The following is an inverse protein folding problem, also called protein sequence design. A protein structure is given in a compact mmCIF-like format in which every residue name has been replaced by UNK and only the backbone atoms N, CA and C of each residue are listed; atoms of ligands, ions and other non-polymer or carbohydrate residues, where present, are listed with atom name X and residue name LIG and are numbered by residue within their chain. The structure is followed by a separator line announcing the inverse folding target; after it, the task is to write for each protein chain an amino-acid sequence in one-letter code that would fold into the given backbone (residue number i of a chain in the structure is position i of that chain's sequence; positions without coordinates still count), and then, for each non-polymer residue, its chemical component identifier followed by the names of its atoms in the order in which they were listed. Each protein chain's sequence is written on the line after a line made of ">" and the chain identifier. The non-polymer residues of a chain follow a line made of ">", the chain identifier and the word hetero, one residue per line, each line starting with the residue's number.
data_IF_675703338311
#
_entry.id   IF_675703338311
#
_cell.length_a   1.000
_cell.length_b   1.000
_cell.length_c   1.000
_cell.angle_alpha   90.00
_cell.angle_beta   90.00
_cell.angle_gamma   90.00
#
_symmetry.space_group_name_H-M   'P 1'
#
loop_
_entity.id
_entity.type
_entity.pdbx_description
1 polymer ?
#
# COMPACT_ATOMS: atom_id res chain seq x y z
N UNK A 1 -5.05 8.27 17.39
CA UNK A 1 -5.31 6.50 16.79
C UNK A 1 -3.87 6.23 16.36
N UNK A 2 -3.63 4.80 17.00
CA UNK A 2 -1.99 4.33 16.31
C UNK A 2 -2.99 3.00 15.43
N UNK A 3 -3.14 2.86 14.04
CA UNK A 3 -2.99 1.97 13.68
C UNK A 3 -1.69 1.28 13.19
N UNK A 4 -1.63 -0.89 13.62
CA UNK A 4 -0.40 -0.94 13.62
C UNK A 4 -0.55 -2.31 12.05
N UNK A 5 -0.10 -2.35 11.26
CA UNK A 5 -0.14 -3.25 10.18
C UNK A 5 1.30 -4.04 9.72
N UNK A 6 1.15 -5.34 9.89
CA UNK A 6 2.32 -6.34 8.99
C UNK A 6 2.13 -6.74 8.16
N UNK A 7 3.56 -7.25 7.77
CA UNK A 7 3.67 -8.91 7.01
C UNK A 7 4.42 -10.06 7.77
N UNK A 8 4.33 -11.08 7.33
CA UNK A 8 4.15 -12.47 8.18
C UNK A 8 5.95 -12.54 7.23
N UNK A 9 7.44 -12.21 7.95
CA UNK A 9 8.23 -12.39 7.16
C UNK A 9 9.44 -13.47 8.16
N UNK A 10 8.13 -14.83 8.75
CA UNK A 10 8.34 -15.36 9.21
C UNK A 10 9.34 -17.22 8.42
N UNK A 11 9.45 -16.71 6.67
CA UNK A 11 9.79 -17.36 6.14
C UNK A 11 11.22 -17.00 5.74
N UNK A 12 12.11 -15.72 6.02
CA UNK A 12 13.21 -15.65 5.96
C UNK A 12 13.70 -15.55 7.85
N UNK A 13 13.13 -14.76 8.44
CA UNK A 13 13.48 -14.34 9.61
C UNK A 13 12.83 -15.30 10.59
N UNK A 14 13.68 -14.68 12.18
CA UNK A 14 13.15 -15.75 12.89
C UNK A 14 11.80 -15.09 13.65
N UNK A 15 10.57 -14.87 13.21
CA UNK A 15 9.77 -13.85 14.09
C UNK A 15 9.65 -14.52 15.37
N UNK A 16 9.75 -15.42 15.90
CA UNK A 16 9.55 -15.99 17.46
C UNK A 16 10.74 -15.00 18.55
N UNK A 17 11.73 -14.36 17.95
CA UNK A 17 12.44 -13.64 18.67
C UNK A 17 12.10 -12.22 19.04
N UNK A 18 10.78 -11.67 18.53
CA UNK A 18 10.18 -10.58 18.88
C UNK A 18 11.56 -8.97 19.32
N UNK A 19 12.12 -9.29 18.32
CA UNK A 19 13.41 -8.02 18.46
C UNK A 19 13.12 -6.93 18.07
N UNK A 20 11.61 -6.99 17.68
CA UNK A 20 11.01 -5.06 17.44
C UNK A 20 10.20 -4.59 19.01
N UNK A 21 11.32 -3.30 19.07
CA UNK A 21 11.12 -3.04 21.00
C UNK A 21 10.51 -1.61 20.39
N UNK A 22 10.13 -1.13 21.59
CA UNK A 22 8.98 0.40 21.90
C UNK A 22 10.20 1.37 21.37
N UNK A 23 11.73 1.23 21.19
CA UNK A 23 12.82 2.30 20.90
C UNK A 23 12.46 2.28 19.70
N UNK A 24 12.48 1.22 18.84
CA UNK A 24 12.81 1.10 17.57
C UNK A 24 11.16 1.87 16.77
N UNK A 25 9.96 2.00 17.51
CA UNK A 25 8.88 2.93 17.40
C UNK A 25 9.09 3.94 17.05
N UNK A 26 9.69 4.55 18.52
CA UNK A 26 10.29 6.17 18.57
C UNK A 26 10.99 6.50 17.45
N UNK A 27 12.55 5.92 17.04
CA UNK A 27 13.36 6.27 16.04
C UNK A 27 12.60 6.09 14.45
N UNK A 28 11.78 5.52 14.47
CA UNK A 28 10.87 5.48 12.80
C UNK A 28 10.03 6.41 13.01
N UNK A 29 9.70 7.10 14.46
CA UNK A 29 9.35 8.23 14.33
C UNK A 29 10.26 9.31 14.27
N UNK A 30 10.75 9.24 14.37
CA UNK A 30 12.15 10.65 14.55
C UNK A 30 12.63 10.75 13.22
N UNK A 31 12.67 9.32 12.36
CA UNK A 31 13.37 9.07 11.73
C UNK A 31 12.50 9.41 10.53
N UNK A 32 10.83 10.23 10.37
CA UNK A 32 10.29 10.21 9.26
C UNK A 32 10.38 11.14 8.54
N UNK A 33 10.87 11.03 6.99
CA UNK A 33 11.22 12.20 6.21
C UNK A 33 10.62 12.06 5.17
N UNK A 34 10.89 12.83 4.05
CA UNK A 34 10.20 12.73 2.33
C UNK A 34 11.17 12.21 1.64
N UNK A 35 12.00 11.50 2.05
CA UNK A 35 12.84 10.73 1.41
C UNK A 35 13.09 9.68 2.33
N UNK A 36 12.95 8.52 1.75
CA UNK A 36 13.36 7.34 2.63
C UNK A 36 13.67 6.26 1.61
N UNK A 37 14.37 5.31 2.28
CA UNK A 37 14.87 4.13 1.16
C UNK A 37 13.89 3.47 1.37
N UNK A 38 13.71 2.24 0.18
CA UNK A 38 12.60 1.26 -0.40
C UNK A 38 13.15 0.44 -0.50
N UNK A 39 12.28 -1.15 -1.17
CA UNK A 39 12.80 -2.13 -0.99
C UNK A 39 13.19 -3.05 0.59
N UNK A 40 13.99 -4.15 0.60
CA UNK A 40 14.30 -4.75 1.80
C UNK A 40 14.60 -3.90 2.59
N UNK A 41 14.02 -2.91 3.59
CA UNK A 41 14.74 -2.11 4.54
C UNK A 41 13.29 -2.40 5.60
N UNK A 42 13.84 -1.61 7.01
CA UNK A 42 13.10 -1.60 7.70
C UNK A 42 12.35 -2.93 8.24
N UNK A 43 10.59 -2.64 8.01
CA UNK A 43 9.72 -4.03 8.38
C UNK A 43 9.70 -4.48 6.94
N UNK A 44 10.14 -3.84 5.48
CA UNK A 44 10.72 -4.96 4.69
C UNK A 44 11.81 -5.88 4.56
N UNK A 45 12.72 -6.06 5.85
CA UNK A 45 13.33 -6.89 5.51
C UNK A 45 12.92 -8.43 5.84
N UNK A 46 13.23 -9.36 5.44
CA UNK A 46 12.61 -10.91 5.15
C UNK A 46 11.35 -10.95 4.13
N UNK A 47 10.65 -9.98 3.63
CA UNK A 47 10.00 -10.06 2.65
C UNK A 47 10.61 -10.51 1.29
N UNK A 48 9.15 -11.17 0.45
CA UNK A 48 9.46 -11.88 -0.45
C UNK A 48 8.42 -11.73 -1.06
N UNK A 49 8.52 -10.94 -2.35
CA UNK A 49 7.38 -10.83 -3.32
C UNK A 49 7.68 -11.17 -5.26
N UNK A 50 6.67 -11.80 -5.51
CA UNK A 50 7.18 -12.72 -6.23
C UNK A 50 8.14 -13.72 -6.44
N UNK A 51 8.58 -13.77 -5.21
CA UNK A 51 9.38 -15.09 -5.03
C UNK A 51 11.02 -14.32 -5.25
N UNK A 52 10.97 -12.73 -5.31
CA UNK A 52 12.00 -11.55 -5.26
C UNK A 52 12.42 -10.94 -3.97
N UNK A 53 12.92 -10.38 -3.80
CA UNK A 53 13.17 -9.32 -2.62
C UNK A 53 11.97 -8.57 -2.79
N UNK A 54 11.14 -8.35 -1.50
CA UNK A 54 9.83 -7.65 -1.32
C UNK A 54 10.23 -6.51 -0.23
N UNK A 55 9.38 -5.98 0.02
CA UNK A 55 9.58 -4.56 0.88
C UNK A 55 8.77 -3.82 0.74
N UNK A 56 9.42 -2.56 1.08
CA UNK A 56 8.77 -1.26 1.28
C UNK A 56 8.78 -0.37 -0.32
N UNK A 57 7.76 0.24 -0.59
CA UNK A 57 7.75 0.47 -1.95
C UNK A 57 6.84 1.78 -2.00
N UNK A 58 6.78 2.80 -2.38
CA UNK A 58 6.30 4.11 -2.94
C UNK A 58 5.82 4.71 -4.30
N UNK A 59 4.97 4.93 -4.23
CA UNK A 59 4.61 6.14 -5.58
C UNK A 59 3.53 6.83 -5.09
N UNK A 60 3.41 8.06 -6.07
CA UNK A 60 2.29 9.07 -6.18
C UNK A 60 1.87 9.74 -7.61
N UNK A 61 0.86 10.65 -7.21
CA UNK A 61 -0.15 10.37 -8.45
C UNK A 61 -0.41 12.52 -8.42
N UNK A 62 -0.27 13.20 -9.09
CA UNK A 62 -0.40 14.54 -9.20
C UNK A 62 -1.93 14.22 -9.67
N UNK A 63 -3.18 15.17 -9.46
CA UNK A 63 -4.27 15.07 -10.24
C UNK A 63 -5.06 16.47 -9.89
N UNK A 64 -5.97 16.86 -11.07
CA UNK A 64 -6.38 18.01 -10.98
C UNK A 64 -8.16 17.93 -10.38
N UNK A 65 -8.90 18.80 -10.06
CA UNK A 65 -10.34 18.29 -9.84
C UNK A 65 -10.81 20.03 -10.07
N UNK A 66 -11.86 20.58 -10.84
CA UNK A 66 -11.97 21.94 -10.67
C UNK A 66 -11.05 22.91 -10.30
N UNK A 67 -9.81 23.16 -11.24
CA UNK A 67 -8.60 24.01 -10.83
C UNK A 67 -7.92 23.70 -9.53
N UNK A 68 -8.30 22.88 -8.82
CA UNK A 68 -7.63 22.63 -7.37
C UNK A 68 -6.56 21.36 -8.02
N UNK A 69 -5.05 21.33 -7.38
CA UNK A 69 -3.98 20.28 -7.59
C UNK A 69 -4.30 19.48 -6.21
N UNK A 70 -4.27 18.21 -6.31
CA UNK A 70 -4.09 17.28 -5.27
C UNK A 70 -2.83 16.56 -5.32
N UNK A 71 -2.81 15.77 -4.58
CA UNK A 71 -1.23 14.87 -4.48
C UNK A 71 -2.29 13.62 -3.94
N UNK A 72 -1.93 12.13 -4.55
CA UNK A 72 -2.12 10.96 -3.71
C UNK A 72 -0.95 10.01 -3.52
N UNK A 73 -0.59 9.76 -2.67
CA UNK A 73 0.37 8.79 -2.31
C UNK A 73 0.11 7.42 -1.83
N UNK A 74 0.89 6.29 -2.49
CA UNK A 74 0.34 5.30 -1.90
C UNK A 74 2.32 4.42 -1.30
N UNK A 75 2.13 3.79 -0.07
CA UNK A 75 3.02 3.16 0.87
C UNK A 75 2.65 1.48 0.70
N UNK A 76 3.32 0.98 -0.01
CA UNK A 76 2.97 -0.68 0.53
C UNK A 76 4.11 -1.33 1.23
N UNK A 77 4.07 -2.70 1.68
CA UNK A 77 4.61 -3.54 2.53
C UNK A 77 4.24 -5.02 1.45
N UNK A 78 5.02 -5.38 0.84
CA UNK A 78 5.10 -6.29 -0.45
C UNK A 78 5.52 -8.04 0.22
N UNK A 79 4.67 -8.57 0.64
CA UNK A 79 5.44 -9.86 0.72
C UNK A 79 4.15 -10.67 0.52
N UNK A 80 4.04 -11.16 -0.90
CA UNK A 80 3.13 -12.45 -1.73
C UNK A 80 3.27 -12.53 -3.19
N UNK A 81 2.45 -13.39 -3.64
CA UNK A 81 3.03 -13.46 -5.27
C UNK A 81 4.05 -14.73 -5.33
N UNK A 82 3.83 -15.53 -6.59
CA UNK A 82 4.75 -16.64 -7.03
C UNK A 82 5.42 -15.91 -8.18
N UNK A 83 6.26 -16.14 -8.70
CA UNK A 83 7.22 -15.71 -9.71
C UNK A 83 6.83 -15.65 -11.14
N UNK A 84 5.57 -17.05 -11.62
CA UNK A 84 4.84 -17.15 -12.71
C UNK A 84 3.59 -16.11 -12.25
N UNK A 85 3.38 -15.27 -11.49
CA UNK A 85 2.02 -14.74 -11.51
C UNK A 85 3.04 -13.12 -11.97
N UNK A 86 3.73 -13.19 -12.06
CA UNK A 86 4.57 -11.97 -12.20
C UNK A 86 3.93 -11.17 -13.68
N UNK A 87 3.38 -10.42 -14.13
CA UNK A 87 3.19 -9.90 -15.19
C UNK A 87 4.25 -10.27 -16.29
N UNK A 88 5.62 -9.54 -15.59
CA UNK A 88 6.71 -9.34 -17.07
C UNK A 88 7.23 -10.43 -16.78
N UNK A 89 7.24 -11.65 -16.42
CA UNK A 89 7.24 -12.62 -16.60
C UNK A 89 6.66 -14.27 -17.20
N UNK A 90 5.79 -13.78 -17.26
CA UNK A 90 4.45 -14.53 -17.68
C UNK A 90 4.64 -15.45 -19.06
N UNK A 91 4.67 -16.63 -19.25
CA UNK A 91 4.63 -17.37 -20.00
C UNK A 91 3.43 -18.10 -20.40
N UNK A 92 2.92 -17.94 -21.61
CA UNK A 92 1.75 -18.14 -21.99
C UNK A 92 1.72 -20.06 -21.67
N UNK A 93 0.95 -20.32 -21.36
CA UNK A 93 0.31 -21.76 -20.83
C UNK A 93 0.76 -22.51 -19.19
N UNK A 94 1.60 -21.90 -18.71
CA UNK A 94 1.26 -22.50 -17.49
C UNK A 94 0.31 -22.17 -16.62
N UNK A 95 0.35 -23.73 -15.61
CA UNK A 95 -1.40 -23.36 -14.70
C UNK A 95 -0.16 -23.22 -13.70
N UNK A 96 -1.12 -22.23 -13.10
CA UNK A 96 -0.51 -21.74 -11.61
C UNK A 96 -0.53 -22.87 -10.57
N UNK A 97 0.60 -22.74 -9.38
CA UNK A 97 0.40 -23.55 -8.25
C UNK A 97 -0.49 -22.51 -7.50
N UNK A 98 -1.63 -22.14 -7.60
CA UNK A 98 -2.71 -21.32 -6.53
C UNK A 98 -2.76 -21.78 -5.46
N UNK A 99 -2.57 -23.23 -4.73
CA UNK A 99 -3.06 -23.90 -3.75
C UNK A 99 -2.04 -23.37 -2.68
N UNK A 100 -0.17 -22.83 -3.69
CA UNK A 100 0.54 -22.72 -2.68
C UNK A 100 0.74 -21.17 -2.03
N UNK A 101 0.00 -20.46 -2.68
CA UNK A 101 -0.09 -18.94 -2.15
C UNK A 101 -0.10 -18.71 -1.08
N UNK A 102 1.08 -18.23 -0.50
CA UNK A 102 1.10 -17.54 1.12
C UNK A 102 1.60 -16.22 0.57
N UNK A 103 0.93 -15.06 1.41
CA UNK A 103 1.16 -13.85 1.74
C UNK A 103 0.77 -12.84 2.35
N UNK A 104 0.79 -11.79 1.55
CA UNK A 104 0.13 -10.28 2.92
C UNK A 104 0.54 -8.90 1.67
N UNK A 105 -0.03 -8.20 2.01
CA UNK A 105 0.52 -6.59 1.66
C UNK A 105 -0.37 -5.90 2.23
N UNK A 106 0.42 -4.81 3.14
CA UNK A 106 -0.26 -3.40 3.48
C UNK A 106 0.00 -2.36 2.27
N UNK A 107 -0.98 -1.40 2.42
CA UNK A 107 -1.29 -1.02 1.75
C UNK A 107 -2.07 0.59 2.36
N UNK A 108 -1.27 1.57 2.23
CA UNK A 108 -1.44 2.92 2.92
C UNK A 108 -1.48 3.71 2.03
N UNK A 109 -2.87 4.48 1.87
CA UNK A 109 -3.02 5.73 0.95
C UNK A 109 -2.95 7.23 1.17
N UNK A 110 -2.47 8.07 1.52
CA UNK A 110 -2.36 9.46 2.18
C UNK A 110 -2.54 10.05 0.99
N UNK A 111 -4.37 10.89 1.24
CA UNK A 111 -4.22 12.20 0.31
C UNK A 111 -4.43 13.39 0.93
N UNK A 112 -4.44 15.06 0.06
CA UNK A 112 -4.32 16.09 0.64
C UNK A 112 -6.29 16.24 -0.13
N UNK A 113 -6.43 15.41 -1.20
CA UNK A 113 -7.69 16.25 -1.68
C UNK A 113 -9.10 15.86 -0.17
N UNK A 114 -9.87 16.26 -0.56
CA UNK A 114 -10.96 16.00 0.72
C UNK A 114 -12.00 15.04 -0.26
N UNK A 115 -11.31 13.71 0.90
CA UNK A 115 -12.72 12.87 0.41
C UNK A 115 -13.19 12.44 1.70
N UNK A 116 -14.47 12.48 2.37
CA UNK A 116 -15.21 11.53 2.99
C UNK A 116 -14.88 9.97 3.51
N UNK A 117 -15.29 9.68 4.40
CA UNK A 117 -14.82 8.27 4.62
C UNK A 117 -15.49 7.37 4.11
N UNK A 118 -16.36 7.54 3.39
CA UNK A 118 -16.92 6.56 2.57
C UNK A 118 -16.12 6.47 1.16
N UNK A 119 -15.88 7.71 0.55
CA UNK A 119 -14.81 8.06 -0.38
C UNK A 119 -13.93 6.94 -0.33
N UNK A 120 -12.75 7.27 1.10
CA UNK A 120 -11.77 7.18 1.63
C UNK A 120 -11.76 5.18 1.41
N UNK A 121 -12.95 4.70 1.64
CA UNK A 121 -12.94 3.03 1.45
C UNK A 121 -13.57 3.01 0.13
N UNK A 122 -14.00 3.30 -0.46
CA UNK A 122 -14.17 3.42 -1.94
C UNK A 122 -12.71 3.91 -2.98
N UNK A 123 -11.74 4.19 -2.21
CA UNK A 123 -10.55 4.09 -2.96
C UNK A 123 -9.31 2.74 -2.55
N UNK A 124 -9.73 2.56 -1.52
CA UNK A 124 -9.12 1.06 -0.58
C UNK A 124 -10.01 0.07 -1.24
N UNK A 125 -10.76 0.15 -1.77
CA UNK A 125 -11.74 -1.18 -2.79
C UNK A 125 -10.70 -1.13 -4.05
N UNK A 126 -10.12 -0.20 -4.55
CA UNK A 126 -9.04 0.04 -6.01
C UNK A 126 -8.18 -0.70 -5.62
N UNK A 127 -7.19 -0.94 -4.74
CA UNK A 127 -5.97 -1.58 -4.51
C UNK A 127 -5.55 -2.60 -5.15
N UNK A 128 -7.16 -3.32 -4.87
CA UNK A 128 -7.05 -5.34 -5.42
C UNK A 128 -7.04 -4.61 -6.87
N UNK A 129 -7.53 -3.85 -7.42
CA UNK A 129 -7.07 -3.34 -8.87
C UNK A 129 -5.56 -3.33 -9.61
N UNK A 130 -4.87 -2.21 -8.91
CA UNK A 130 -3.94 -1.98 -8.81
C UNK A 130 -3.07 -3.38 -8.46
N UNK A 131 -3.44 -4.31 -7.90
CA UNK A 131 -2.36 -5.58 -7.46
C UNK A 131 -2.77 -6.63 -8.36
N UNK A 132 -3.65 -6.61 -9.13
CA UNK A 132 -4.18 -7.64 -10.58
C UNK A 132 -3.37 -7.41 -11.41
N UNK A 133 -3.03 -5.78 -11.60
CA UNK A 133 -2.16 -5.06 -12.92
C UNK A 133 -0.81 -5.76 -12.31
N UNK A 134 -0.35 -6.23 -11.41
CA UNK A 134 0.93 -6.82 -11.47
C UNK A 134 1.10 -8.25 -11.43
N UNK A 135 0.41 -8.56 -11.27
CA UNK A 135 -0.18 -10.02 -11.75
C UNK A 135 -0.86 -10.61 -10.45
N UNK A 136 -1.25 -10.53 -9.16
CA UNK A 136 -1.55 -10.57 -8.10
C UNK A 136 -3.07 -11.14 -8.64
N UNK A 137 -3.55 -12.63 -8.06
CA UNK A 137 -4.74 -12.66 -7.93
C UNK A 137 -5.48 -12.77 -6.57
N UNK A 138 -5.01 -11.85 -5.60
CA UNK A 138 -4.99 -11.84 -4.48
C UNK A 138 -5.76 -13.71 -3.74
N UNK A 139 -5.02 -14.27 -3.45
CA UNK A 139 -5.03 -16.00 -3.42
C UNK A 139 -5.66 -15.92 -1.81
N UNK A 140 -6.42 -17.06 -1.57
CA UNK A 140 -7.02 -17.05 0.15
C UNK A 140 -5.38 -17.40 1.00
N UNK A 141 -4.65 -17.70 0.90
CA UNK A 141 -3.52 -17.50 1.50
C UNK A 141 -3.22 -16.17 2.06
N UNK A 142 -3.46 -15.08 1.42
CA UNK A 142 -3.28 -13.87 1.10
C UNK A 142 -3.85 -12.86 1.93
N UNK A 143 -2.91 -12.50 3.11
CA UNK A 143 -3.38 -11.24 3.96
C UNK A 143 -3.33 -9.49 3.19
N UNK A 144 -4.20 -9.22 2.36
CA UNK A 144 -4.30 -8.30 1.50
C UNK A 144 -5.08 -6.82 2.30
N UNK A 145 -4.64 -5.76 3.36
CA UNK A 145 -4.89 -4.92 4.02
C UNK A 145 -4.56 -3.30 3.59
N UNK A 146 -5.18 -2.66 3.16
CA UNK A 146 -5.55 -0.94 2.51
C UNK A 146 -6.01 -0.17 3.57
N UNK A 147 -5.37 0.73 4.11
CA UNK A 147 -5.51 1.74 4.98
C UNK A 147 -5.61 3.41 4.16
N UNK A 148 -6.83 4.45 3.95
CA UNK A 148 -7.05 5.33 3.72
C UNK A 148 -7.09 6.57 4.60
N UNK A 149 -6.29 7.93 4.24
CA UNK A 149 -6.44 9.18 5.30
C UNK A 149 -6.52 10.16 4.50
N UNK A 150 -7.29 10.97 4.26
CA UNK A 150 -6.88 12.11 3.76
C UNK A 150 -6.35 13.16 4.78
N UNK A 151 -5.76 14.47 4.39
CA UNK A 151 -5.43 15.49 5.51
C UNK A 151 -6.14 16.98 5.39
N UNK A 152 -7.04 16.78 3.93
CA UNK A 152 -7.65 17.89 3.95
C UNK A 152 -8.55 18.35 4.57
N UNK A 153 -9.03 17.27 5.47
CA UNK A 153 -10.25 17.68 6.98
C UNK A 153 -9.76 17.76 8.39
N UNK A 154 -9.08 18.57 8.92
CA UNK A 154 -8.44 18.80 10.06
C UNK A 154 -9.59 19.00 11.31
N UNK A 155 -9.49 18.42 12.68
CA UNK A 155 -10.56 18.98 13.35
C UNK A 155 -10.12 19.37 14.26
N UNK A 156 -10.53 20.42 15.08
CA UNK A 156 -10.03 21.23 16.37
C UNK A 156 -10.82 20.84 17.28
N UNK A 157 -10.67 21.43 18.75
CA UNK A 157 -11.98 20.92 19.54
C UNK A 157 -13.71 21.98 20.16
N UNK A 158 -13.48 22.18 18.49
CA UNK A 158 -15.09 22.98 18.33
C UNK A 158 -16.16 21.38 18.48
N UNK A 159 -17.22 21.78 19.36
CA UNK A 159 -18.53 20.39 18.88
C UNK A 159 -19.27 20.06 17.92
N UNK A 160 -19.11 21.13 16.43
CA UNK A 160 -19.39 20.81 15.42
C UNK A 160 -18.45 21.04 14.26
N UNK A 161 -18.23 20.16 13.30
CA UNK A 161 -17.14 20.32 12.60
C UNK A 161 -17.93 20.37 11.12
N UNK A 162 -17.45 21.27 9.97
CA UNK A 162 -17.61 21.58 8.63
C UNK A 162 -16.53 20.13 7.61
N UNK A 163 -17.07 19.63 7.09
CA UNK A 163 -16.82 18.81 6.12
C UNK A 163 -16.52 18.88 4.42
N UNK A 164 -14.89 19.17 3.65
CA UNK A 164 -15.18 18.96 2.68
C UNK A 164 -15.21 17.55 2.07
N UNK A 165 -15.92 17.30 0.90
CA UNK A 165 -15.64 16.29 0.38
C UNK A 165 -15.77 16.78 -1.40
N UNK A 166 -15.17 15.58 -2.19
CA UNK A 166 -15.15 16.29 -3.86
C UNK A 166 -16.46 15.09 -4.29
N UNK A 167 -17.19 15.88 -5.09
CA UNK A 167 -18.32 15.11 -5.74
C UNK A 167 -18.11 13.91 -6.14
N UNK A 168 -18.83 13.01 -5.80
CA UNK A 168 -18.69 11.43 -6.66
C UNK A 168 -18.62 11.48 -8.13
N UNK A 169 -19.15 12.18 -8.59
CA UNK A 169 -19.05 12.57 -10.15
C UNK A 169 -17.62 12.64 -10.72
N UNK A 170 -16.59 13.30 -9.77
CA UNK A 170 -15.22 13.55 -10.22
C UNK A 170 -14.04 12.44 -9.53
N UNK A 171 -15.18 11.40 -8.95
CA UNK A 171 -14.24 10.40 -7.57
C UNK A 171 -13.23 9.63 -9.27
N UNK A 172 -13.42 9.58 -10.12
CA UNK A 172 -12.71 8.93 -11.20
C UNK A 172 -11.41 9.19 -10.79
N UNK A 173 -11.24 10.11 -10.91
CA UNK A 173 -9.15 10.44 -10.95
C UNK A 173 -9.08 9.89 -9.69
N UNK A 174 -9.61 10.15 -9.02
CA UNK A 174 -8.70 9.87 -7.85
C UNK A 174 -8.47 8.19 -7.32
N UNK A 175 -9.65 7.77 -8.10
CA UNK A 175 -9.63 5.90 -8.47
C UNK A 175 -8.38 5.61 -9.29
N UNK A 176 -8.04 6.43 -10.63
CA UNK A 176 -7.17 6.09 -11.12
C UNK A 176 -5.69 6.28 -10.72
N UNK A 177 -5.57 7.32 -10.16
CA UNK A 177 -4.27 8.15 -9.18
C UNK A 177 -4.02 6.61 -8.29
N UNK A 178 -5.05 6.30 -7.19
CA UNK A 178 -5.08 5.11 -6.58
C UNK A 178 -4.23 3.97 -7.39
N UNK A 179 -5.07 3.29 -8.21
CA UNK A 179 -4.58 2.09 -9.09
C UNK A 179 -3.16 2.48 -9.70
N UNK A 180 -2.64 3.42 -10.00
CA UNK A 180 -1.56 3.62 -10.77
C UNK A 180 -0.31 3.76 -9.58
N UNK A 181 -0.69 4.37 -8.92
CA UNK A 181 -0.03 4.37 -7.57
C UNK A 181 0.72 3.16 -6.84
N UNK A 182 -0.55 2.26 -6.54
CA UNK A 182 -0.94 0.76 -6.33
C UNK A 182 0.46 0.43 -6.87
N UNK A 183 0.28 -0.57 -8.66
CA UNK A 183 1.06 -0.69 -9.08
C UNK A 183 2.00 -0.38 -9.07
N UNK A 184 2.27 1.07 -9.26
CA UNK A 184 3.87 1.29 -9.17
C UNK A 184 4.72 1.31 -7.72
N UNK A 185 4.07 1.41 -6.79
CA UNK A 185 4.34 1.21 -5.46
C UNK A 185 4.67 -0.44 -5.26
N UNK A 186 4.74 -1.33 -5.81
CA UNK A 186 4.42 -2.53 -5.63
C UNK A 186 6.16 -3.01 -6.50
N UNK A 187 6.15 -2.35 -7.76
CA UNK A 187 6.85 -2.39 -8.60
C UNK A 187 8.42 -1.82 -8.37
N UNK A 188 8.43 -0.98 -7.30
CA UNK A 188 9.43 -0.37 -6.99
C UNK A 188 9.89 -1.01 -5.49
N UNK A 189 8.62 -1.68 -4.85
CA UNK A 189 9.31 -2.05 -3.93
C UNK A 189 10.51 -3.61 -4.25
N UNK A 190 10.43 -3.99 -5.39
CA UNK A 190 11.14 -5.08 -5.82
C UNK A 190 12.41 -4.77 -6.52
N UNK A 191 12.80 -3.91 -6.35
CA UNK A 191 14.34 -2.60 -7.18
C UNK A 191 14.99 -2.87 -5.48
N UNK A 192 16.25 -3.78 -5.90
CA UNK A 192 17.30 -3.40 -4.74
C UNK A 192 18.15 -2.78 -5.25
#
# INVERSE_FOLDING_TARGET
>A
NVVVGECNDGYLNSIRDCVVTKEDVYDAYRDCKKEFELGSVGAGRGMSCFEMSGGIGSSSRVFEIDGNTYTLGVLVLSNFGLREQYLLDKVEGNQLPLEQEKGSIMMIIATDAPLSDRQLHRVCNRMPVGLALTGSHMGNGSGDIAIAFSTANRFGSEKIHTLKQINDNKINVVFDAAIESCKEAVHVSLIE
#
